data_IF_246907971310
#
_entry.id   IF_246907971310
#
_cell.length_a   1.000
_cell.length_b   1.000
_cell.length_c   1.000
_cell.angle_alpha   90.00
_cell.angle_beta   90.00
_cell.angle_gamma   90.00
#
_symmetry.space_group_name_H-M   'P 1'
#
loop_
_entity.id
_entity.type
_entity.pdbx_description
1 polymer ?
#
# COMPACT_ATOMS: atom_id res chain seq x y z
N UNK A 1 0.66 -15.03 -16.78
CA UNK A 1 0.44 -14.56 -15.05
C UNK A 1 0.48 -13.08 -14.95
N UNK A 2 0.17 -12.31 -14.27
CA UNK A 2 0.30 -10.91 -13.97
C UNK A 2 0.45 -10.91 -12.25
N UNK A 3 1.87 -10.51 -11.91
CA UNK A 3 1.80 -9.77 -10.63
C UNK A 3 2.03 -8.50 -10.45
N UNK A 4 1.61 -7.73 -9.67
CA UNK A 4 1.04 -6.29 -9.24
C UNK A 4 1.95 -6.12 -7.28
N UNK A 5 3.16 -5.67 -7.65
CA UNK A 5 4.27 -5.33 -6.61
C UNK A 5 3.68 -3.81 -6.06
N UNK A 6 3.51 -3.68 -4.76
CA UNK A 6 3.26 -2.56 -3.70
C UNK A 6 3.87 -2.36 -2.58
N UNK A 7 4.70 -1.23 -2.36
CA UNK A 7 5.59 -1.19 -1.42
C UNK A 7 5.27 0.02 -0.31
N UNK A 8 4.56 -0.54 0.62
CA UNK A 8 3.79 0.65 1.78
C UNK A 8 5.26 1.11 2.39
N UNK A 9 6.00 2.34 2.33
CA UNK A 9 7.24 2.82 2.80
C UNK A 9 6.40 3.39 4.23
N UNK A 10 6.72 2.34 5.17
CA UNK A 10 6.25 3.06 6.67
C UNK A 10 7.37 3.86 7.59
N UNK A 11 8.49 3.72 7.11
CA UNK A 11 9.90 4.26 7.35
C UNK A 11 11.14 3.90 6.64
N UNK A 12 12.02 4.10 6.66
CA UNK A 12 13.31 4.12 6.22
C UNK A 12 13.48 3.97 4.25
N UNK A 13 12.95 4.94 4.01
CA UNK A 13 13.02 5.74 2.60
C UNK A 13 14.12 5.00 2.12
N UNK A 14 14.81 4.82 2.16
CA UNK A 14 16.69 4.45 1.97
C UNK A 14 16.42 3.29 1.57
N UNK A 15 15.75 2.12 2.59
CA UNK A 15 15.39 1.15 1.94
C UNK A 15 14.82 0.48 0.87
N UNK A 16 13.59 1.54 0.92
CA UNK A 16 12.81 1.53 -0.48
C UNK A 16 13.80 1.78 -1.95
N UNK A 17 14.47 3.06 -1.94
CA UNK A 17 14.78 2.98 -2.80
C UNK A 17 16.25 1.92 -3.42
N UNK A 18 17.02 1.08 -2.23
CA UNK A 18 17.77 0.30 -2.82
C UNK A 18 16.54 -0.97 -3.15
N UNK A 19 15.48 -1.17 -2.97
CA UNK A 19 14.42 -2.22 -3.54
C UNK A 19 13.98 -1.37 -4.94
N UNK A 20 13.96 -0.27 -5.13
CA UNK A 20 13.05 0.21 -6.17
C UNK A 20 14.50 -0.10 -7.41
N UNK A 21 15.85 0.55 -7.26
CA UNK A 21 17.15 0.35 -7.84
C UNK A 21 16.81 -1.51 -8.65
N UNK A 22 17.06 -2.16 -7.41
CA UNK A 22 16.98 -3.80 -7.94
C UNK A 22 15.59 -4.32 -8.70
N UNK A 23 14.55 -3.56 -8.41
CA UNK A 23 13.65 -4.10 -9.52
C UNK A 23 13.29 -3.15 -10.55
N UNK A 24 14.22 -2.16 -10.89
CA UNK A 24 14.55 -1.09 -11.96
C UNK A 24 15.88 -2.39 -12.96
N UNK A 25 16.16 -2.89 -12.35
CA UNK A 25 17.30 -3.84 -12.85
C UNK A 25 16.92 -5.18 -13.66
N UNK A 26 15.86 -5.17 -12.99
CA UNK A 26 15.32 -6.51 -13.36
C UNK A 26 14.47 -6.48 -14.46
N UNK A 27 13.87 -5.01 -14.90
CA UNK A 27 13.17 -4.63 -15.74
C UNK A 27 11.37 -4.29 -14.92
N UNK A 28 11.64 -4.40 -13.59
CA UNK A 28 10.01 -4.21 -12.69
C UNK A 28 9.44 -3.03 -12.75
N UNK A 29 8.74 -2.68 -12.34
CA UNK A 29 7.50 -1.77 -12.55
C UNK A 29 6.67 -1.87 -10.94
N UNK A 30 6.73 -1.24 -9.73
CA UNK A 30 5.93 -0.86 -8.90
C UNK A 30 5.60 -0.01 -8.21
N UNK A 31 4.35 -0.08 -7.18
CA UNK A 31 4.01 1.34 -6.73
C UNK A 31 4.51 0.96 -5.22
N UNK A 32 4.87 2.35 -4.71
CA UNK A 32 5.28 3.26 -3.66
C UNK A 32 4.61 3.67 -2.89
N UNK A 33 4.14 3.83 -1.79
CA UNK A 33 3.44 4.65 -0.87
C UNK A 33 4.09 4.92 0.03
N UNK A 34 4.34 6.72 0.00
CA UNK A 34 4.55 7.37 1.11
C UNK A 34 4.07 8.11 2.07
N UNK A 35 3.80 7.53 3.52
CA UNK A 35 3.43 8.12 4.64
C UNK A 35 3.91 9.89 4.72
N UNK A 36 3.30 10.96 4.88
CA UNK A 36 3.70 11.97 5.62
C UNK A 36 4.42 12.28 6.77
N UNK A 37 4.78 11.44 7.11
CA UNK A 37 5.80 10.83 8.81
C UNK A 37 7.12 11.53 8.06
N UNK A 38 7.95 11.71 8.66
CA UNK A 38 9.30 12.27 8.22
C UNK A 38 10.23 11.38 8.29
N UNK A 39 10.35 10.04 8.86
CA UNK A 39 10.90 8.77 8.51
C UNK A 39 10.51 8.05 7.06
N UNK A 40 9.15 8.48 6.75
CA UNK A 40 8.78 7.77 5.31
C UNK A 40 8.83 9.27 3.97
N UNK A 41 8.62 9.74 4.37
CA UNK A 41 8.46 11.59 3.82
C UNK A 41 9.66 12.18 3.16
N UNK A 42 10.53 11.39 2.52
CA UNK A 42 11.60 11.85 2.17
C UNK A 42 11.59 12.29 0.39
N UNK A 43 11.55 14.09 0.34
CA UNK A 43 11.27 14.20 -0.97
C UNK A 43 12.28 14.14 -1.76
N UNK A 44 13.34 13.75 -1.60
CA UNK A 44 14.51 13.79 -2.74
C UNK A 44 14.73 12.05 -3.16
N UNK A 45 14.65 11.18 -1.83
CA UNK A 45 14.29 9.63 -2.37
C UNK A 45 13.37 9.12 -2.97
N UNK A 46 11.89 10.04 -2.96
CA UNK A 46 10.87 9.61 -3.54
C UNK A 46 11.00 9.83 -4.88
N UNK A 47 11.61 11.66 -5.40
CA UNK A 47 11.91 11.53 -6.30
C UNK A 47 12.99 10.65 -6.89
N UNK A 48 13.69 10.14 -6.84
CA UNK A 48 14.95 9.21 -7.09
C UNK A 48 13.99 8.10 -7.78
N UNK A 49 13.21 7.19 -6.97
CA UNK A 49 12.11 6.19 -7.10
C UNK A 49 11.39 6.23 -8.27
N UNK A 50 10.65 7.60 -8.19
CA UNK A 50 10.14 7.96 -9.42
C UNK A 50 10.66 8.33 -10.96
N UNK A 51 11.97 8.69 -10.49
CA UNK A 51 12.65 8.65 -11.62
C UNK A 51 12.98 7.10 -12.20
N UNK A 52 13.34 6.38 -11.53
CA UNK A 52 13.75 5.04 -11.81
C UNK A 52 12.40 4.27 -12.45
N UNK A 53 11.41 5.27 -12.55
CA UNK A 53 10.01 4.49 -13.36
C UNK A 53 9.09 4.04 -12.75
N UNK A 54 9.31 3.97 -11.30
CA UNK A 54 8.48 3.36 -10.24
C UNK A 54 7.06 4.60 -10.63
N UNK A 55 5.68 3.61 -9.71
CA UNK A 55 4.65 4.97 -9.63
C UNK A 55 4.94 5.52 -8.05
N UNK A 56 4.71 6.23 -8.10
CA UNK A 56 4.45 7.19 -6.40
C UNK A 56 2.92 7.14 -6.10
N UNK A 57 2.78 6.88 -4.90
CA UNK A 57 1.34 7.03 -4.05
C UNK A 57 1.47 7.32 -2.91
N UNK A 58 0.44 7.61 -2.48
CA UNK A 58 0.44 8.42 -0.73
C UNK A 58 -0.10 7.55 -0.07
N UNK A 59 0.73 7.05 0.89
CA UNK A 59 0.12 6.45 2.18
C UNK A 59 -0.79 6.88 3.08
N UNK A 60 -1.84 6.91 2.91
CA UNK A 60 -2.84 7.98 4.28
C UNK A 60 -3.02 7.64 5.25
N UNK A 61 -3.09 8.14 6.29
CA UNK A 61 -3.21 7.86 7.61
C UNK A 61 -4.13 8.83 8.56
N UNK A 62 -4.50 9.92 7.14
CA UNK A 62 -5.50 11.24 7.87
C UNK A 62 -6.83 11.30 9.08
N UNK A 63 -7.20 10.01 8.65
CA UNK A 63 -7.91 9.96 9.62
C UNK A 63 -7.78 9.34 11.31
N UNK A 64 -6.54 8.76 11.44
CA UNK A 64 -5.56 8.32 12.63
C UNK A 64 -5.14 9.57 12.95
N UNK A 65 -4.32 10.17 12.18
CA UNK A 65 -4.25 11.59 12.78
C UNK A 65 -4.74 13.03 13.38
N UNK A 66 -6.25 12.85 13.00
CA UNK A 66 -7.11 13.60 13.46
C UNK A 66 -8.26 13.17 14.57
N UNK A 67 -7.71 11.88 14.94
CA UNK A 67 -8.19 11.14 15.95
C UNK A 67 -9.49 10.80 15.88
N UNK A 68 -9.95 10.77 14.97
CA UNK A 68 -11.25 10.39 14.26
C UNK A 68 -12.07 11.04 13.36
N UNK A 69 -11.96 12.41 13.78
CA UNK A 69 -12.87 13.45 13.46
C UNK A 69 -12.78 13.32 11.64
N UNK A 70 -13.54 13.19 11.31
CA UNK A 70 -13.95 12.98 10.14
C UNK A 70 -13.53 14.34 8.78
N UNK A 71 -13.87 15.70 9.52
CA UNK A 71 -13.90 17.01 8.86
C UNK A 71 -12.15 17.29 8.89
N UNK A 72 -12.07 17.56 10.03
CA UNK A 72 -10.46 17.51 10.22
C UNK A 72 -9.76 16.11 9.34
N UNK A 73 -9.62 15.34 9.34
CA UNK A 73 -9.37 14.23 8.85
C UNK A 73 -8.85 13.96 7.13
N UNK A 74 -10.40 14.65 6.87
CA UNK A 74 -10.31 15.09 5.07
C UNK A 74 -9.75 16.45 4.84
N UNK A 75 -9.58 17.27 5.94
CA UNK A 75 -8.67 18.59 5.36
C UNK A 75 -7.23 18.43 5.55
N UNK A 76 -7.16 17.24 6.59
CA UNK A 76 -5.17 17.01 6.29
C UNK A 76 -5.24 15.93 5.34
N UNK A 77 -6.09 15.49 4.59
CA UNK A 77 -5.60 14.55 3.77
C UNK A 77 -5.17 15.24 2.29
N UNK A 78 -6.20 16.27 2.09
CA UNK A 78 -5.75 17.26 0.85
C UNK A 78 -5.07 17.96 1.27
N UNK A 79 -4.38 18.61 2.03
CA UNK A 79 -3.22 18.86 2.53
C UNK A 79 -1.91 17.62 2.44
N UNK A 80 -1.93 17.08 2.69
CA UNK A 80 -1.05 16.46 3.07
C UNK A 80 -1.25 15.81 1.25
N UNK A 81 -1.87 15.34 0.16
CA UNK A 81 -1.84 14.99 -1.07
C UNK A 81 -1.62 16.46 -1.69
N UNK A 82 -1.82 17.26 -1.61
CA UNK A 82 -1.35 18.52 -1.79
C UNK A 82 0.11 19.02 -1.96
N UNK A 83 0.81 18.64 -0.96
CA UNK A 83 2.18 18.54 -0.44
C UNK A 83 2.89 17.50 -1.54
N UNK A 84 2.27 16.20 -1.23
CA UNK A 84 3.05 15.03 -1.97
C UNK A 84 2.71 15.52 -3.92
N UNK A 85 1.42 16.37 -4.59
CA UNK A 85 1.56 16.82 -5.37
C UNK A 85 2.71 17.76 -5.94
N UNK A 86 3.08 18.30 -4.82
CA UNK A 86 4.02 19.45 -5.67
C UNK A 86 5.27 19.23 -5.98
N UNK A 87 5.68 17.91 -5.98
CA UNK A 87 6.67 17.08 -6.99
C UNK A 87 6.42 16.06 -7.28
N UNK A 88 5.16 15.29 -7.14
CA UNK A 88 4.68 13.82 -8.23
C UNK A 88 3.29 13.89 -8.34
N UNK A 89 3.31 13.70 -9.38
CA UNK A 89 1.80 13.63 -9.89
C UNK A 89 1.22 12.48 -9.40
N UNK A 90 0.32 12.43 -8.12
CA UNK A 90 -0.38 11.69 -7.19
C UNK A 90 -1.44 10.84 -7.82
N UNK A 91 -1.85 9.70 -8.44
CA UNK A 91 -3.13 9.06 -8.86
C UNK A 91 -3.45 8.22 -7.66
N UNK A 92 -2.93 7.66 -7.23
CA UNK A 92 -3.04 6.32 -6.28
C UNK A 92 -2.84 6.39 -4.53
N UNK A 93 -3.69 6.48 -4.20
CA UNK A 93 -3.22 6.13 -2.77
C UNK A 93 -3.50 5.08 -2.33
N UNK A 94 -3.27 4.66 -0.98
CA UNK A 94 -2.93 3.34 0.04
C UNK A 94 -3.68 3.49 1.37
N UNK A 95 -4.47 3.09 2.01
CA UNK A 95 -4.62 2.98 3.47
C UNK A 95 -3.38 2.46 4.22
N UNK A 96 -2.57 3.16 5.20
CA UNK A 96 -1.65 2.80 6.14
C UNK A 96 -2.77 2.14 7.60
N UNK A 97 -2.66 1.03 8.02
CA UNK A 97 -3.13 0.34 8.74
C UNK A 97 -2.52 0.45 10.19
N UNK A 98 -2.42 1.65 11.14
CA UNK A 98 -1.63 1.48 12.39
C UNK A 98 -2.64 0.73 13.32
N UNK A 99 -2.29 -0.21 13.68
CA UNK A 99 -2.87 -1.25 15.18
C UNK A 99 -2.91 -0.57 16.18
N UNK A 100 -2.02 0.65 16.54
CA UNK A 100 -2.31 1.00 17.90
C UNK A 100 -3.85 2.24 17.38
N UNK A 101 -4.17 2.88 16.16
CA UNK A 101 -5.58 4.04 16.06
C UNK A 101 -6.61 3.02 16.35
N UNK A 102 -7.68 3.70 16.97
CA UNK A 102 -9.03 2.41 16.83
C UNK A 102 -9.32 2.88 15.41
N UNK A 103 -9.05 4.28 14.93
CA UNK A 103 -9.74 4.33 13.13
C UNK A 103 -8.83 3.95 12.25
N UNK A 104 -9.67 3.44 11.32
CA UNK A 104 -9.12 3.09 10.18
C UNK A 104 -9.45 4.34 9.01
N UNK A 105 -8.18 4.38 8.69
CA UNK A 105 -8.51 6.05 7.46
C UNK A 105 -9.71 5.84 6.49
N UNK A 106 -9.57 4.41 6.02
CA UNK A 106 -11.03 4.27 4.84
C UNK A 106 -12.23 4.30 5.24
N UNK A 107 -12.49 4.58 6.49
CA UNK A 107 -14.13 5.28 6.79
C UNK A 107 -13.63 6.67 6.56
N UNK A 108 -12.92 7.30 5.92
CA UNK A 108 -12.89 8.73 5.23
C UNK A 108 -13.93 8.52 3.92
N UNK A 109 -13.77 7.62 3.48
CA UNK A 109 -14.59 7.18 2.05
C UNK A 109 -16.04 6.47 2.20
N UNK A 110 -16.42 6.82 3.29
CA UNK A 110 -17.63 6.42 3.61
C UNK A 110 -18.86 7.62 3.86
N UNK A 111 -18.15 8.57 3.68
CA UNK A 111 -18.71 9.99 3.82
C UNK A 111 -18.02 11.16 2.54
N UNK A 112 -16.80 10.83 2.24
CA UNK A 112 -16.09 11.71 1.10
C UNK A 112 -16.05 10.39 -0.22
N UNK A 113 -15.57 11.19 -1.16
CA UNK A 113 -15.25 10.25 -2.24
C UNK A 113 -13.93 11.08 -3.04
N UNK A 114 -12.84 9.90 -2.54
CA UNK A 114 -11.04 9.82 -3.01
C UNK A 114 -11.39 10.55 -4.73
N UNK A 115 -12.24 9.74 -5.46
CA UNK A 115 -12.25 10.39 -7.07
C UNK A 115 -12.55 11.81 -7.51
N UNK A 116 -13.09 12.55 -5.88
CA UNK A 116 -13.19 13.79 -6.38
C UNK A 116 -11.63 14.53 -6.26
N UNK A 117 -11.21 14.21 -5.50
CA UNK A 117 -9.50 14.56 -5.33
C UNK A 117 -8.37 13.94 -6.98
N UNK A 118 -9.32 13.88 -8.13
CA UNK A 118 -8.67 13.53 -9.02
C UNK A 118 -7.72 12.11 -8.85
N UNK A 119 -8.07 11.04 -8.00
CA UNK A 119 -7.06 10.00 -7.56
C UNK A 119 -8.33 8.93 -8.12
N UNK A 120 -7.51 7.86 -8.97
CA UNK A 120 -7.85 6.95 -9.60
C UNK A 120 -8.46 5.86 -9.09
N UNK A 121 -7.49 5.30 -8.08
CA UNK A 121 -7.59 3.89 -7.01
C UNK A 121 -6.93 4.32 -5.84
N UNK A 122 -7.90 3.06 -4.98
CA UNK A 122 -7.23 2.83 -3.43
C UNK A 122 -7.32 1.17 -3.49
N UNK A 123 -6.20 0.33 -3.28
CA UNK A 123 -6.39 -0.94 -3.64
C UNK A 123 -7.24 -1.95 -2.65
N UNK A 124 -7.54 -1.34 -2.05
CA UNK A 124 -8.43 -1.93 -0.84
C UNK A 124 -10.14 -1.96 -1.75
N UNK A 125 -10.07 -0.58 -2.29
CA UNK A 125 -11.73 -0.81 -2.91
C UNK A 125 -11.71 -0.66 -4.53
N UNK A 126 -10.72 -0.63 -5.34
CA UNK A 126 -10.46 -0.94 -6.67
C UNK A 126 -9.95 -2.26 -7.12
N UNK A 127 -9.11 -2.91 -6.25
CA UNK A 127 -9.05 -4.17 -6.87
C UNK A 127 -9.52 -5.44 -6.60
N UNK A 128 -9.68 -5.96 -7.84
CA UNK A 128 -11.09 -7.16 -8.04
C UNK A 128 -10.08 -8.66 -7.43
N UNK A 129 -10.20 -8.91 -6.15
CA UNK A 129 -9.49 -9.58 -5.40
C UNK A 129 -10.62 -11.03 -5.59
N UNK A 130 -11.57 -10.89 -6.30
CA UNK A 130 -12.09 -12.18 -6.72
C UNK A 130 -10.98 -13.28 -7.87
N UNK A 131 -10.19 -12.33 -8.42
CA UNK A 131 -9.60 -12.46 -9.27
C UNK A 131 -7.86 -12.48 -9.30
N UNK A 132 -7.27 -11.73 -8.18
CA UNK A 132 -6.17 -11.58 -7.41
C UNK A 132 -5.84 -12.23 -6.11
N UNK A 133 -5.03 -12.52 -5.76
CA UNK A 133 -4.84 -13.33 -5.06
C UNK A 133 -3.74 -12.42 -3.71
N UNK A 134 -4.30 -11.46 -2.98
CA UNK A 134 -3.33 -11.07 -1.92
C UNK A 134 -2.44 -11.46 -1.03
N UNK A 135 -0.97 -11.00 -1.35
CA UNK A 135 0.07 -11.19 -0.81
C UNK A 135 0.57 -10.01 0.68
N UNK A 136 0.38 -10.37 2.05
CA UNK A 136 1.35 -9.45 2.47
C UNK A 136 2.27 -9.87 3.56
N UNK A 137 3.93 -8.92 3.70
CA UNK A 137 4.51 -9.28 4.72
C UNK A 137 4.62 -9.05 5.81
N UNK A 138 3.11 -8.98 6.21
CA UNK A 138 2.50 -7.95 7.65
C UNK A 138 3.11 -8.69 8.50
N UNK A 139 3.90 -9.06 9.87
CA UNK A 139 4.17 -9.61 10.48
C UNK A 139 5.06 -10.45 10.51
N UNK A 140 6.01 -10.14 9.25
CA UNK A 140 7.56 -10.61 8.99
C UNK A 140 7.07 -12.01 8.13
N UNK A 141 5.95 -12.42 7.67
CA UNK A 141 5.33 -13.38 6.88
C UNK A 141 4.57 -13.55 6.38
N UNK A 142 4.40 -14.52 5.19
CA UNK A 142 3.62 -14.36 4.25
C UNK A 142 1.71 -14.74 4.52
N UNK A 143 2.01 -14.99 5.52
CA UNK A 143 0.70 -16.01 6.16
C UNK A 143 0.07 -14.37 7.07
N UNK A 144 0.24 -13.17 6.87
CA UNK A 144 -0.18 -12.20 7.92
C UNK A 144 -1.22 -11.54 8.23
N UNK A 145 -2.33 -12.81 7.80
CA UNK A 145 -4.22 -12.19 7.52
C UNK A 145 -4.16 -12.79 9.06
N UNK A 146 -3.04 -13.79 9.57
CA UNK A 146 -3.35 -13.97 10.91
C UNK A 146 -2.89 -13.48 12.00
N UNK A 147 -2.26 -11.97 11.98
CA UNK A 147 -1.63 -11.68 12.67
C UNK A 147 -2.26 -10.10 12.45
N UNK A 148 -2.40 -9.94 11.27
CA UNK A 148 -2.81 -8.22 10.72
C UNK A 148 -4.38 -7.88 11.16
N UNK A 149 -4.53 -6.85 11.31
CA UNK A 149 -5.77 -6.36 12.28
C UNK A 149 -6.56 -5.85 10.48
N UNK A 150 -5.66 -5.01 9.57
CA UNK A 150 -6.62 -3.91 8.73
C UNK A 150 -5.79 -4.68 7.46
N UNK A 151 -4.68 -4.83 7.46
CA UNK A 151 -3.63 -5.71 6.06
C UNK A 151 -4.06 -6.88 5.66
N UNK A 152 -5.53 -6.98 4.89
CA UNK A 152 -6.17 -8.48 4.98
C UNK A 152 -7.61 -8.23 4.08
N UNK A 153 -7.83 -9.16 3.00
CA UNK A 153 -8.80 -9.25 1.95
C UNK A 153 -9.84 -10.38 3.09
N UNK A 154 -10.84 -9.98 4.01
CA UNK A 154 -11.05 -10.87 4.94
C UNK A 154 -12.41 -11.46 3.88
N UNK A 155 -12.89 -10.98 3.49
CA UNK A 155 -13.90 -11.53 1.82
C UNK A 155 -13.53 -12.67 1.57
N UNK A 156 -12.27 -13.03 0.64
CA UNK A 156 -11.83 -13.80 -0.01
C UNK A 156 -10.77 -14.92 0.87
N UNK A 157 -10.51 -14.71 2.68
CA UNK A 157 -9.57 -15.35 3.00
C UNK A 157 -9.85 -16.88 3.05
N UNK A 158 -10.92 -17.49 3.57
CA UNK A 158 -11.31 -18.63 3.39
C UNK A 158 -11.13 -19.39 2.25
N UNK A 159 -11.37 -19.03 0.98
CA UNK A 159 -11.55 -19.64 -0.14
C UNK A 159 -9.78 -19.63 -0.36
N UNK A 160 -8.71 -18.68 -0.03
CA UNK A 160 -7.78 -18.51 -0.24
C UNK A 160 -7.18 -19.89 0.67
N UNK A 161 -7.23 -19.86 1.66
CA UNK A 161 -7.08 -21.13 2.35
C UNK A 161 -7.54 -22.67 2.30
N UNK A 162 -9.12 -22.73 1.68
CA UNK A 162 -9.11 -23.53 1.05
C UNK A 162 -8.42 -24.47 -0.29
N UNK A 163 -8.26 -23.20 -1.17
CA UNK A 163 -7.35 -23.21 -2.25
C UNK A 163 -5.59 -23.98 -1.73
N UNK A 164 -5.10 -23.84 -0.88
CA UNK A 164 -4.09 -24.39 -0.19
C UNK A 164 -2.96 -23.04 -0.83
N UNK A 165 -3.51 -21.53 -0.79
CA UNK A 165 -3.15 -20.42 -1.13
C UNK A 165 -2.34 -20.12 0.27
N UNK A 166 -1.74 -20.55 1.44
CA UNK A 166 -1.08 -19.96 3.18
C UNK A 166 0.34 -20.05 3.01
N UNK A 167 1.39 -19.28 2.65
CA UNK A 167 2.15 -18.92 2.39
C UNK A 167 3.19 -18.49 3.64
N UNK A 168 3.96 -19.13 4.26
CA UNK A 168 4.89 -18.55 5.70
C UNK A 168 5.86 -17.70 5.42
N UNK A 169 6.43 -18.56 4.14
CA UNK A 169 8.35 -18.34 3.91
C UNK A 169 8.42 -17.90 2.54
N UNK A 170 8.69 -16.72 1.65
CA UNK A 170 9.60 -16.59 0.80
C UNK A 170 9.30 -17.71 0.04
N UNK A 171 10.69 -19.11 0.05
CA UNK A 171 10.64 -19.92 -0.52
C UNK A 171 9.45 -20.37 -0.98
N UNK A 172 8.27 -20.71 -0.01
CA UNK A 172 7.18 -21.55 -0.26
C UNK A 172 6.28 -20.83 -1.44
N UNK A 173 6.52 -19.66 -1.72
CA UNK A 173 5.35 -18.58 -2.40
C UNK A 173 6.18 -18.92 -4.29
N UNK A 174 7.99 -18.99 -3.67
CA UNK A 174 8.66 -19.25 -5.32
C UNK A 174 8.50 -20.38 -5.56
N UNK A 175 8.57 -21.64 -4.20
CA UNK A 175 7.97 -22.88 -5.68
C UNK A 175 7.04 -22.64 -5.69
N UNK A 176 5.96 -22.26 -5.49
CA UNK A 176 4.27 -22.41 -5.78
C UNK A 176 4.07 -21.57 -7.22
N UNK A 177 4.69 -21.01 -7.22
CA UNK A 177 5.06 -19.49 -8.64
C UNK A 177 5.59 -20.84 -9.73
N UNK A 178 6.82 -21.62 -9.31
CA UNK A 178 7.65 -22.26 -10.33
C UNK A 178 6.43 -23.25 -10.30
N UNK A 179 5.61 -24.40 -10.00
CA UNK A 179 4.87 -25.52 -10.19
C UNK A 179 3.62 -24.95 -10.95
N UNK A 180 3.81 -23.97 -11.02
CA UNK A 180 2.17 -23.60 -11.94
C UNK A 180 2.63 -22.92 -12.96
N UNK A 181 3.77 -23.75 -13.77
CA UNK A 181 4.26 -22.85 -15.19
C UNK A 181 3.99 -24.05 -16.34
#
# INVERSE_FOLDING_TARGET
KMLILRHDVDAKAANALRMANIEKELGIRASYYFRIVPKSNQPEIIKQIAALGHEIGYHYEDLTLSDGDMQKGIHLFKQHLGYFRSFYPIQTICMHGSPRSPHDSRDLWNVFKYKDFGLIGEPYFDVDFSRLFYLSDTGRRWDGYKVSIRDKIPQHQERWIEEGKVYRKTKDIIKALNNQS
#
